data_IF_667330732911
#
_entry.id   IF_667330732911
#
_cell.length_a   1.000
_cell.length_b   1.000
_cell.length_c   1.000
_cell.angle_alpha   90.00
_cell.angle_beta   90.00
_cell.angle_gamma   90.00
#
_symmetry.space_group_name_H-M   'P 1'
#
loop_
_entity.id
_entity.type
_entity.pdbx_description
1 polymer ?
#
# COMPACT_ATOMS: atom_id res chain seq x y z
N UNK A 1 8.46 26.70 18.03
CA UNK A 1 8.83 25.15 18.76
C UNK A 1 10.13 24.48 17.56
N UNK A 2 11.19 24.28 18.48
CA UNK A 2 12.54 24.05 17.79
C UNK A 2 12.01 22.52 17.54
N UNK A 3 12.23 22.17 16.18
CA UNK A 3 12.42 20.74 16.42
C UNK A 3 13.61 19.76 16.64
N UNK A 4 13.29 18.93 17.55
CA UNK A 4 14.20 18.23 18.17
C UNK A 4 14.26 16.60 17.18
N UNK A 5 15.19 16.50 16.51
CA UNK A 5 15.66 15.38 15.88
C UNK A 5 16.43 14.16 17.01
N UNK A 6 16.08 12.77 16.67
CA UNK A 6 17.14 11.97 17.25
C UNK A 6 18.82 12.07 16.58
N UNK A 7 19.55 11.47 17.30
CA UNK A 7 21.07 11.50 16.57
C UNK A 7 21.29 10.96 15.12
N UNK A 8 20.19 9.99 15.01
CA UNK A 8 19.85 9.19 13.49
C UNK A 8 19.53 10.14 12.60
N UNK A 9 18.60 10.81 13.36
CA UNK A 9 17.90 11.83 12.31
C UNK A 9 18.31 13.02 12.04
N UNK A 10 18.83 13.50 13.08
CA UNK A 10 20.12 15.24 12.55
C UNK A 10 20.98 14.85 11.79
N UNK A 11 22.11 13.52 11.80
CA UNK A 11 23.13 13.19 10.66
C UNK A 11 22.59 13.23 10.27
N UNK A 12 21.26 12.41 9.23
CA UNK A 12 20.11 12.24 7.75
C UNK A 12 20.36 13.59 7.46
N UNK A 13 19.89 14.42 8.12
CA UNK A 13 19.21 16.01 7.93
C UNK A 13 20.09 16.83 7.38
N UNK A 14 21.42 16.74 8.03
CA UNK A 14 22.44 17.37 7.76
C UNK A 14 23.12 17.37 6.61
N UNK A 15 23.14 15.48 6.55
CA UNK A 15 23.93 15.03 4.83
C UNK A 15 22.76 15.52 4.08
N UNK A 16 20.98 15.19 4.35
CA UNK A 16 20.87 15.84 2.85
C UNK A 16 20.71 16.99 2.90
N UNK A 17 20.46 18.36 3.51
CA UNK A 17 20.76 19.19 3.44
C UNK A 17 22.10 19.73 2.50
N UNK A 18 23.15 19.19 3.13
CA UNK A 18 24.42 19.39 1.90
C UNK A 18 23.82 18.71 0.65
N UNK A 19 22.94 17.94 0.38
CA UNK A 19 22.81 17.04 -0.97
C UNK A 19 22.08 17.69 -1.44
N UNK A 20 20.88 18.74 -1.41
CA UNK A 20 20.22 19.46 -1.53
C UNK A 20 20.52 20.89 -2.27
N UNK A 21 21.50 21.23 -1.40
CA UNK A 21 21.96 22.97 -1.44
C UNK A 21 23.37 22.27 -2.51
N UNK A 22 23.79 21.23 -2.98
CA UNK A 22 25.13 20.85 -3.75
C UNK A 22 24.50 21.47 -5.25
N UNK A 23 25.37 21.57 -6.10
CA UNK A 23 24.91 21.63 -7.36
C UNK A 23 24.47 20.25 -8.29
N UNK A 24 23.77 19.99 -9.61
CA UNK A 24 23.87 18.38 -9.95
C UNK A 24 25.09 18.20 -10.44
N UNK A 25 25.34 16.97 -10.12
CA UNK A 25 26.78 16.28 -10.48
C UNK A 25 26.52 15.85 -11.46
N UNK A 26 27.73 15.83 -12.90
CA UNK A 26 27.60 15.17 -14.22
C UNK A 26 27.47 13.38 -14.46
N UNK A 27 28.09 13.31 -12.49
CA UNK A 27 28.46 11.75 -12.18
C UNK A 27 26.44 11.80 -11.42
N UNK A 28 25.58 10.97 -12.49
CA UNK A 28 24.54 10.43 -11.73
C UNK A 28 24.21 9.95 -10.42
N UNK A 29 24.94 8.92 -10.06
CA UNK A 29 25.30 8.35 -8.95
C UNK A 29 25.56 9.00 -7.31
N UNK A 30 25.63 10.69 -7.97
CA UNK A 30 25.95 11.93 -7.16
C UNK A 30 24.84 12.65 -6.80
N UNK A 31 23.99 12.44 -7.95
CA UNK A 31 22.51 12.95 -7.45
C UNK A 31 21.42 12.51 -6.81
N UNK A 32 22.08 10.92 -6.34
CA UNK A 32 20.90 10.09 -5.72
C UNK A 32 21.26 9.41 -4.35
N UNK A 33 20.37 9.78 -3.45
CA UNK A 33 20.58 9.38 -2.14
C UNK A 33 19.43 8.24 -1.57
N UNK A 34 19.80 7.62 -0.94
CA UNK A 34 18.62 6.82 -0.25
C UNK A 34 18.55 6.98 1.35
N UNK A 35 17.07 7.59 2.11
CA UNK A 35 16.97 7.34 3.77
C UNK A 35 16.33 6.01 3.61
N UNK A 36 16.83 5.09 4.45
CA UNK A 36 15.97 4.16 5.06
C UNK A 36 16.02 3.78 6.40
N UNK A 37 15.74 3.04 6.66
CA UNK A 37 14.77 2.66 8.19
C UNK A 37 13.42 2.05 8.24
N UNK A 38 13.30 1.57 9.53
CA UNK A 38 12.25 0.93 9.99
C UNK A 38 10.73 1.65 10.19
N UNK A 39 9.49 1.30 9.84
CA UNK A 39 8.59 1.90 9.76
C UNK A 39 8.77 2.54 11.63
N UNK A 40 7.99 3.90 11.39
CA UNK A 40 8.30 4.46 12.40
C UNK A 40 9.50 5.41 12.91
N UNK A 41 10.53 5.40 12.13
CA UNK A 41 11.65 6.07 12.60
C UNK A 41 12.02 7.47 12.29
N UNK A 42 10.59 7.85 11.82
CA UNK A 42 10.81 9.46 11.76
C UNK A 42 11.02 9.80 9.81
N UNK A 43 11.25 8.84 9.00
CA UNK A 43 11.60 9.29 7.57
C UNK A 43 10.78 10.28 7.40
N UNK A 44 9.48 10.07 7.20
CA UNK A 44 8.68 10.96 6.22
C UNK A 44 8.30 12.83 7.35
N UNK A 45 8.54 12.33 8.57
CA UNK A 45 8.96 13.73 9.14
C UNK A 45 10.01 14.57 9.07
N UNK A 46 11.50 13.77 8.78
CA UNK A 46 12.50 14.44 8.23
C UNK A 46 12.45 15.08 6.69
N UNK A 47 11.48 14.46 6.01
CA UNK A 47 11.61 14.63 4.69
C UNK A 47 10.58 16.27 4.44
N UNK A 48 9.40 16.04 5.59
CA UNK A 48 8.52 16.80 6.02
C UNK A 48 9.62 18.56 6.21
N UNK A 49 9.96 18.35 7.78
CA UNK A 49 11.55 19.27 7.48
C UNK A 49 12.03 19.80 7.07
N UNK A 50 12.40 19.04 5.32
CA UNK A 50 13.60 19.52 4.36
C UNK A 50 12.37 20.20 3.57
N UNK A 51 11.16 19.51 3.25
CA UNK A 51 10.44 20.12 2.13
C UNK A 51 9.84 21.94 2.87
N UNK A 52 10.08 22.08 4.03
CA UNK A 52 9.97 23.07 4.43
C UNK A 52 10.78 24.10 4.44
N UNK A 53 12.34 23.76 4.15
CA UNK A 53 13.87 24.40 4.39
C UNK A 53 13.56 24.54 2.43
N UNK A 54 13.50 23.58 1.39
CA UNK A 54 13.52 24.17 0.13
C UNK A 54 11.88 23.90 -0.75
N UNK A 55 11.79 24.96 -1.54
CA UNK A 55 10.96 25.06 -2.12
C UNK A 55 10.19 24.14 -3.40
N UNK A 56 11.59 23.79 -3.85
CA UNK A 56 11.95 23.11 -5.27
C UNK A 56 11.75 21.37 -4.35
N UNK A 57 11.38 21.20 -3.82
CA UNK A 57 11.12 20.13 -2.96
C UNK A 57 9.67 19.48 -3.62
N UNK A 58 10.35 17.99 -4.57
CA UNK A 58 8.69 17.37 -4.68
C UNK A 58 8.41 15.88 -4.30
N UNK A 59 7.54 15.97 -3.38
CA UNK A 59 7.55 14.74 -2.69
C UNK A 59 6.41 13.78 -3.73
N UNK A 60 6.73 12.40 -4.13
CA UNK A 60 5.53 11.18 -5.07
C UNK A 60 6.14 10.34 -3.79
N UNK A 61 5.15 9.38 -4.18
CA UNK A 61 5.03 8.36 -3.74
C UNK A 61 4.90 6.86 -5.01
N UNK A 62 5.56 5.84 -4.62
CA UNK A 62 5.45 4.65 -5.66
C UNK A 62 4.03 4.00 -5.76
N UNK A 63 3.04 4.12 -4.56
CA UNK A 63 2.07 3.43 -4.25
C UNK A 63 0.60 5.13 -4.13
N UNK A 64 -0.37 4.46 -4.71
CA UNK A 64 -1.98 5.33 -4.49
C UNK A 64 -1.96 5.03 -2.68
N UNK A 65 -1.49 4.56 -2.16
CA UNK A 65 -2.01 4.80 -0.64
C UNK A 65 -0.91 5.63 0.37
N UNK A 66 0.38 5.27 -0.25
CA UNK A 66 1.40 6.42 -0.05
C UNK A 66 1.54 7.82 -0.23
N UNK A 67 0.70 7.80 -1.36
CA UNK A 67 0.70 9.37 -2.14
C UNK A 67 -0.51 10.17 -1.40
N UNK A 68 -1.57 9.30 -1.63
CA UNK A 68 -3.01 9.87 -0.06
C UNK A 68 -2.60 10.06 1.11
N UNK A 69 -1.45 9.54 1.89
CA UNK A 69 -0.85 9.89 3.41
C UNK A 69 -0.12 11.20 3.17
N UNK A 70 0.72 10.93 2.36
CA UNK A 70 1.90 12.25 2.35
C UNK A 70 1.28 13.86 1.33
N UNK A 71 -0.47 13.43 1.56
CA UNK A 71 -0.97 14.86 0.40
C UNK A 71 0.07 14.87 -0.89
N UNK A 72 0.47 13.84 -1.77
CA UNK A 72 1.34 13.85 -2.93
C UNK A 72 0.73 13.01 -3.84
N UNK A 73 1.56 13.34 -5.13
CA UNK A 73 0.97 12.21 -6.30
C UNK A 73 2.05 11.01 -6.29
N UNK A 74 2.12 9.95 -7.42
CA UNK A 74 2.08 9.08 -7.33
C UNK A 74 3.90 9.34 -8.17
N UNK A 75 4.29 8.36 -8.58
CA UNK A 75 5.31 8.62 -9.13
C UNK A 75 5.23 8.78 -11.03
N UNK A 76 4.43 7.94 -11.14
CA UNK A 76 3.52 7.40 -12.20
C UNK A 76 2.60 8.84 -12.55
N UNK A 77 1.77 9.19 -11.69
CA UNK A 77 1.06 10.91 -12.39
C UNK A 77 2.02 11.93 -12.86
N UNK A 78 3.12 11.83 -11.42
CA UNK A 78 4.32 13.06 -11.70
C UNK A 78 5.00 12.63 -12.85
N UNK A 79 5.89 11.74 -13.64
CA UNK A 79 6.03 11.64 -15.15
C UNK A 79 4.96 11.70 -16.34
N UNK A 80 3.67 11.42 -15.76
CA UNK A 80 2.75 11.80 -16.83
C UNK A 80 2.64 10.62 -17.18
N UNK A 81 3.33 9.07 -16.65
CA UNK A 81 2.99 7.80 -17.25
C UNK A 81 1.64 7.93 -16.84
N UNK A 82 0.83 6.95 -17.56
CA UNK A 82 -0.54 6.19 -17.66
C UNK A 82 -0.65 4.63 -17.60
N UNK A 83 -1.48 3.65 -17.58
CA UNK A 83 -2.30 2.98 -17.80
C UNK A 83 -2.99 2.47 -18.94
N UNK A 84 -2.70 2.28 -19.84
CA UNK A 84 -3.44 1.56 -20.91
C UNK A 84 -4.09 0.19 -21.38
N UNK A 85 -5.03 0.05 -21.33
CA UNK A 85 -5.63 -1.27 -21.69
C UNK A 85 -4.89 -1.65 -23.02
N UNK A 86 -4.92 -3.07 -23.08
CA UNK A 86 -4.51 -4.18 -23.67
C UNK A 86 -5.22 -4.52 -23.99
N UNK A 87 -6.11 -4.19 -25.12
CA UNK A 87 -7.40 -4.86 -25.29
C UNK A 87 -7.27 -6.14 -26.47
N UNK A 88 -5.80 -6.68 -26.71
CA UNK A 88 -5.51 -8.08 -27.21
C UNK A 88 -5.18 -9.05 -26.33
N UNK A 89 -4.22 -8.43 -24.73
CA UNK A 89 -4.00 -9.05 -23.98
C UNK A 89 -4.31 -9.61 -22.32
N UNK A 90 -5.53 -8.19 -22.47
CA UNK A 90 -6.24 -8.11 -21.21
C UNK A 90 -5.75 -8.22 -20.43
N UNK A 91 -4.57 -6.80 -20.24
CA UNK A 91 -4.12 -7.07 -19.44
C UNK A 91 -3.34 -5.17 -19.79
N UNK A 92 -3.47 -4.17 -18.61
CA UNK A 92 -2.86 -2.91 -18.29
C UNK A 92 -1.38 -3.05 -18.76
N UNK A 93 -0.75 -2.15 -19.83
CA UNK A 93 0.94 -1.58 -20.06
C UNK A 93 1.17 0.02 -19.27
N UNK A 94 2.09 0.10 -19.33
CA UNK A 94 2.44 1.60 -18.85
C UNK A 94 2.75 2.46 -20.26
N UNK A 95 1.67 3.32 -20.56
CA UNK A 95 1.72 4.21 -21.87
C UNK A 95 2.60 5.33 -21.24
N UNK A 96 3.12 5.90 -22.55
CA UNK A 96 4.01 6.60 -22.17
C UNK A 96 4.21 8.10 -23.04
N UNK A 97 2.63 8.02 -23.75
CA UNK A 97 2.17 9.08 -24.57
C UNK A 97 2.32 10.21 -23.63
N UNK A 98 1.92 10.43 -23.03
CA UNK A 98 1.88 11.98 -21.81
C UNK A 98 3.11 11.78 -21.19
N UNK A 99 4.56 11.18 -21.11
CA UNK A 99 5.55 11.38 -20.32
C UNK A 99 6.06 12.54 -20.49
N UNK A 100 6.22 13.54 -19.65
CA UNK A 100 7.01 15.03 -19.43
C UNK A 100 8.20 14.57 -18.66
N UNK A 101 8.97 14.86 -19.15
CA UNK A 101 10.69 15.68 -18.94
C UNK A 101 10.46 16.35 -17.51
N UNK A 102 11.08 16.18 -16.28
CA UNK A 102 11.44 16.70 -15.15
C UNK A 102 12.74 17.22 -15.00
N UNK A 103 13.06 18.72 -14.70
CA UNK A 103 14.24 19.16 -15.04
C UNK A 103 14.55 19.80 -13.42
N UNK A 104 15.96 20.05 -12.96
CA UNK A 104 16.02 20.76 -12.09
C UNK A 104 15.32 20.54 -10.83
N UNK A 105 14.82 19.67 -10.35
CA UNK A 105 14.03 19.88 -9.18
C UNK A 105 15.00 18.68 -8.27
N UNK A 106 14.60 18.56 -7.19
CA UNK A 106 14.74 18.21 -5.90
C UNK A 106 13.32 16.88 -5.39
N UNK A 107 13.58 15.39 -6.24
CA UNK A 107 12.44 14.78 -6.16
C UNK A 107 12.05 13.71 -5.16
N UNK A 108 11.52 13.51 -4.03
CA UNK A 108 11.57 12.50 -2.94
C UNK A 108 10.83 11.70 -3.26
N UNK A 109 10.69 10.34 -3.43
CA UNK A 109 10.24 9.38 -3.85
C UNK A 109 10.01 7.99 -2.98
N UNK A 110 8.88 7.85 -1.78
CA UNK A 110 8.24 7.35 -0.68
C UNK A 110 7.86 5.90 -1.18
N UNK A 111 8.42 5.36 -0.19
CA UNK A 111 7.24 3.67 -0.43
C UNK A 111 8.82 3.29 -1.78
N UNK A 112 10.20 3.90 -1.63
CA UNK A 112 10.88 3.20 -2.81
C UNK A 112 11.37 1.37 -3.22
N UNK A 113 11.12 0.54 -1.55
CA UNK A 113 11.05 -0.74 -1.80
C UNK A 113 10.32 -0.92 -3.08
N UNK A 114 9.18 -0.49 -3.15
CA UNK A 114 8.08 -0.76 -4.43
C UNK A 114 8.45 -0.49 -5.93
N UNK A 115 9.87 0.47 -6.46
CA UNK A 115 10.45 0.70 -7.78
C UNK A 115 10.77 -0.58 -7.96
N UNK A 116 10.35 -1.26 -9.40
CA UNK A 116 10.65 -1.86 -9.99
C UNK A 116 11.60 -1.38 -11.16
N UNK A 117 12.21 -2.55 -12.11
CA UNK A 117 13.14 -2.48 -13.08
C UNK A 117 12.49 -1.21 -13.96
N UNK A 118 11.59 -1.34 -14.44
CA UNK A 118 10.79 -0.08 -15.28
C UNK A 118 10.56 1.07 -14.88
N UNK A 119 10.09 0.90 -13.82
CA UNK A 119 9.76 2.48 -13.32
C UNK A 119 10.84 3.38 -13.19
N UNK A 120 12.13 2.69 -12.47
CA UNK A 120 13.77 2.98 -11.81
C UNK A 120 14.21 3.17 -13.73
N UNK A 121 14.01 2.76 -14.74
CA UNK A 121 14.25 3.12 -16.01
C UNK A 121 13.57 4.59 -16.69
N UNK A 122 12.19 4.56 -16.24
CA UNK A 122 11.58 5.62 -16.74
C UNK A 122 11.87 6.76 -16.03
N UNK A 123 12.03 6.89 -14.45
CA UNK A 123 12.90 7.66 -13.82
C UNK A 123 14.12 8.11 -14.66
N UNK A 124 14.65 7.73 -14.59
CA UNK A 124 16.13 8.00 -15.12
C UNK A 124 15.85 9.06 -16.52
N UNK A 125 14.86 8.61 -17.32
CA UNK A 125 15.01 8.75 -18.79
C UNK A 125 13.91 10.27 -18.57
N UNK A 126 13.03 10.14 -18.12
CA UNK A 126 12.30 11.62 -17.56
C UNK A 126 12.58 12.86 -16.66
N UNK A 127 13.78 12.03 -15.77
CA UNK A 127 14.02 12.98 -14.90
C UNK A 127 15.59 13.27 -15.01
N UNK A 128 15.69 14.69 -15.79
CA UNK A 128 16.94 15.02 -16.15
C UNK A 128 17.21 15.85 -15.39
N UNK A 129 18.82 16.62 -14.85
CA UNK A 129 19.65 17.08 -14.07
C UNK A 129 18.69 17.59 -12.75
N UNK A 130 17.96 16.23 -12.34
CA UNK A 130 17.58 15.99 -11.33
C UNK A 130 17.89 15.83 -9.84
N UNK A 131 18.00 16.01 -9.04
CA UNK A 131 18.43 14.87 -7.52
C UNK A 131 17.13 14.36 -6.78
N UNK A 132 17.68 12.69 -6.81
CA UNK A 132 16.29 12.19 -6.00
C UNK A 132 16.70 11.73 -4.76
N UNK A 133 16.13 11.52 -4.26
CA UNK A 133 15.91 11.59 -2.20
C UNK A 133 14.97 9.99 -2.44
N UNK A 134 15.40 8.84 -2.30
CA UNK A 134 14.78 8.01 -2.05
C UNK A 134 14.16 7.57 -0.63
N UNK A 135 13.63 7.26 -0.61
CA UNK A 135 12.68 7.24 0.86
C UNK A 135 12.20 5.92 1.17
N UNK A 136 12.36 4.86 2.19
CA UNK A 136 11.74 3.57 2.29
C UNK A 136 12.36 3.02 3.45
N UNK A 137 12.57 1.42 3.34
CA UNK A 137 13.02 0.38 4.27
C UNK A 137 13.51 -0.92 3.53
N UNK A 138 14.33 -1.30 3.46
CA UNK A 138 15.23 -2.55 3.07
C UNK A 138 14.51 -3.58 3.62
N UNK A 139 13.78 -3.87 4.81
CA UNK A 139 13.98 -4.87 5.25
C UNK A 139 12.10 -4.87 4.56
N UNK A 140 11.33 -3.75 3.94
CA UNK A 140 10.03 -4.77 3.47
C UNK A 140 9.86 -5.31 2.23
N UNK A 141 8.63 -5.54 1.83
CA UNK A 141 8.50 -5.95 1.10
C UNK A 141 8.97 -5.70 -0.58
N UNK A 142 8.88 -6.09 -1.66
CA UNK A 142 9.77 -5.79 -2.84
C UNK A 142 8.72 -5.72 -3.70
N UNK A 143 8.91 -5.47 -5.05
CA UNK A 143 7.70 -5.24 -5.80
C UNK A 143 7.16 -6.71 -6.56
N UNK A 144 5.66 -6.93 -6.59
CA UNK A 144 5.08 -7.98 -7.05
C UNK A 144 5.32 -8.55 -8.11
N UNK A 145 6.09 -9.30 -8.42
CA UNK A 145 6.40 -9.96 -9.79
C UNK A 145 7.89 -8.85 -10.24
N UNK A 146 8.43 -8.90 -9.03
CA UNK A 146 10.11 -8.53 -9.49
C UNK A 146 11.08 -9.77 -9.83
N UNK A 147 11.90 -9.42 -11.16
CA UNK A 147 13.04 -9.35 -11.89
C UNK A 147 14.35 -9.52 -10.71
N UNK A 148 14.35 -9.97 -10.04
CA UNK A 148 15.52 -9.91 -8.53
C UNK A 148 16.20 -8.08 -8.33
N UNK A 149 15.52 -7.31 -9.07
CA UNK A 149 15.74 -5.96 -8.91
C UNK A 149 15.52 -5.29 -7.58
N UNK A 150 16.24 -4.57 -6.84
CA UNK A 150 16.38 -4.07 -5.50
C UNK A 150 17.13 -2.54 -5.89
N UNK A 151 16.52 -1.64 -5.37
CA UNK A 151 17.43 -0.06 -5.55
C UNK A 151 18.21 -0.35 -4.74
N UNK A 152 17.96 -0.38 -3.56
CA UNK A 152 18.76 -0.85 -2.38
C UNK A 152 20.25 -1.78 -2.82
N UNK A 153 20.47 -2.18 -4.06
CA UNK A 153 21.63 -2.89 -4.50
C UNK A 153 21.90 -2.31 -5.19
N UNK A 154 21.89 -1.07 -5.81
CA UNK A 154 22.62 0.21 -6.91
C UNK A 154 23.63 0.34 -6.49
N UNK A 155 24.07 0.09 -4.94
CA UNK A 155 25.46 0.98 -4.50
C UNK A 155 25.29 2.32 -4.03
N UNK A 156 23.87 2.88 -4.02
CA UNK A 156 23.20 4.49 -3.96
C UNK A 156 23.82 4.96 -2.34
N UNK A 157 24.56 6.07 -2.20
CA UNK A 157 25.10 6.40 -0.82
C UNK A 157 23.07 6.22 0.06
N UNK A 158 23.67 5.50 1.35
CA UNK A 158 22.15 5.44 2.15
C UNK A 158 23.06 6.17 3.58
N UNK A 159 21.53 6.56 4.10
CA UNK A 159 21.39 7.20 5.39
C UNK A 159 20.22 6.20 5.59
N UNK A 160 20.79 5.98 7.42
CA UNK A 160 20.04 4.77 7.97
C UNK A 160 19.37 5.63 9.15
N UNK A 161 18.33 5.66 9.57
CA UNK A 161 17.46 5.91 10.75
C UNK A 161 17.26 4.78 11.38
N UNK A 162 17.97 4.81 12.51
CA UNK A 162 18.35 3.89 13.81
C UNK A 162 17.35 4.11 15.31
N UNK A 163 16.66 5.52 15.30
CA UNK A 163 16.11 5.51 16.59
C UNK A 163 14.70 4.81 16.39
N UNK A 164 13.33 4.41 17.20
CA UNK A 164 12.24 4.41 16.77
C UNK A 164 11.46 5.66 17.73
N UNK A 165 10.65 5.94 17.02
CA UNK A 165 9.89 6.87 17.34
C UNK A 165 8.47 6.93 17.58
N UNK A 166 7.84 5.73 16.61
CA UNK A 166 6.54 5.10 17.06
C UNK A 166 6.17 4.80 18.27
N UNK A 167 6.73 3.64 18.70
CA UNK A 167 6.45 2.60 19.70
C UNK A 167 7.48 2.92 20.68
N UNK A 168 7.38 2.51 22.17
CA UNK A 168 8.47 2.48 23.09
C UNK A 168 7.95 0.94 23.17
N UNK A 169 7.25 0.33 23.23
CA UNK A 169 6.88 -0.96 23.20
C UNK A 169 8.15 -1.99 23.45
N UNK A 170 8.92 -2.03 24.36
CA UNK A 170 10.50 -3.04 24.04
C UNK A 170 10.30 -4.36 23.77
N UNK A 171 9.26 -4.81 23.69
CA UNK A 171 9.05 -6.38 23.28
C UNK A 171 8.79 -6.28 21.97
N UNK A 172 7.86 -5.49 21.70
CA UNK A 172 7.47 -5.10 19.62
C UNK A 172 8.82 -4.78 19.36
N UNK A 173 9.61 -3.93 19.27
CA UNK A 173 11.03 -3.61 19.29
C UNK A 173 12.19 -4.88 18.91
N UNK A 174 12.09 -5.37 19.91
CA UNK A 174 12.85 -6.39 20.14
C UNK A 174 12.41 -7.71 19.00
N UNK A 175 11.23 -7.80 19.08
CA UNK A 175 10.74 -9.01 17.93
C UNK A 175 11.39 -8.20 16.44
N UNK A 176 10.90 -7.06 16.03
CA UNK A 176 11.48 -6.25 14.87
C UNK A 176 12.50 -6.66 14.53
N UNK A 177 13.51 -6.45 15.47
CA UNK A 177 15.03 -6.57 15.85
C UNK A 177 15.26 -8.22 15.08
N UNK A 178 14.56 -9.22 15.76
CA UNK A 178 15.15 -10.41 15.60
C UNK A 178 14.32 -10.60 14.10
N UNK A 179 13.36 -10.21 13.90
CA UNK A 179 12.89 -10.63 12.42
C UNK A 179 13.77 -10.11 11.50
N UNK A 180 14.43 -8.73 11.49
CA UNK A 180 15.29 -8.02 10.82
C UNK A 180 17.29 -9.16 10.62
N UNK A 181 17.36 -9.44 11.75
CA UNK A 181 18.10 -10.24 11.44
C UNK A 181 17.58 -11.42 11.15
N UNK A 182 16.78 -12.26 11.30
CA UNK A 182 16.02 -13.43 10.24
C UNK A 182 16.17 -13.18 8.74
N UNK A 183 15.67 -11.68 8.54
CA UNK A 183 16.06 -11.49 7.23
C UNK A 183 17.36 -11.34 6.64
N UNK A 184 18.85 -11.10 7.35
CA UNK A 184 19.84 -10.61 6.84
C UNK A 184 19.94 -12.08 6.70
N UNK A 185 19.89 -13.01 8.15
CA UNK A 185 20.57 -14.20 8.21
C UNK A 185 19.78 -15.29 7.21
N UNK A 186 18.71 -14.90 5.93
CA UNK A 186 18.07 -15.59 4.89
C UNK A 186 17.59 -16.56 5.93
N UNK A 187 16.92 -16.53 7.32
CA UNK A 187 16.38 -17.14 7.97
C UNK A 187 14.63 -16.81 8.68
N UNK A 188 13.62 -17.57 8.46
CA UNK A 188 12.40 -17.60 9.10
C UNK A 188 12.06 -17.42 10.20
N UNK A 189 11.81 -16.39 11.09
CA UNK A 189 11.45 -16.76 12.81
C UNK A 189 10.36 -17.11 12.60
N UNK A 190 10.12 -18.41 13.54
CA UNK A 190 8.82 -18.90 13.61
C UNK A 190 8.73 -19.20 15.55
N UNK A 191 9.35 -18.93 16.71
CA UNK A 191 9.33 -19.12 17.83
C UNK A 191 8.60 -17.80 18.65
N UNK A 192 7.62 -17.37 18.14
CA UNK A 192 6.76 -16.42 18.82
C UNK A 192 6.76 -16.69 20.24
N UNK A 193 6.87 -16.11 21.36
CA UNK A 193 6.61 -15.76 22.63
C UNK A 193 5.47 -14.64 23.14
N UNK A 194 5.13 -14.51 24.26
CA UNK A 194 3.99 -13.80 24.44
C UNK A 194 4.47 -13.15 26.03
N UNK A 195 4.42 -11.51 25.77
CA UNK A 195 4.70 -10.79 26.53
C UNK A 195 3.57 -9.65 26.79
N UNK A 196 4.02 -8.50 27.00
CA UNK A 196 2.96 -7.17 27.44
C UNK A 196 2.16 -7.19 26.44
N UNK A 197 2.55 -6.96 24.90
CA UNK A 197 2.04 -6.15 24.47
C UNK A 197 2.13 -7.19 22.95
N UNK A 198 2.65 -8.42 22.86
CA UNK A 198 2.65 -9.59 22.18
C UNK A 198 1.58 -10.83 22.58
N UNK A 199 0.63 -11.22 22.24
CA UNK A 199 -0.39 -12.22 22.49
C UNK A 199 -0.31 -13.48 21.40
N UNK A 200 -0.45 -14.81 21.81
CA UNK A 200 -1.02 -15.73 21.20
C UNK A 200 -1.63 -16.22 21.33
N UNK A 201 -2.77 -16.20 20.46
CA UNK A 201 -4.01 -16.45 20.23
C UNK A 201 -4.31 -17.81 19.87
N UNK A 202 -4.64 -19.21 20.72
CA UNK A 202 -4.82 -20.44 20.02
C UNK A 202 -6.15 -20.81 20.41
N UNK A 203 -7.32 -20.03 20.86
CA UNK A 203 -8.66 -20.42 20.97
C UNK A 203 -9.56 -19.39 20.18
N UNK A 204 -10.63 -19.82 19.60
CA UNK A 204 -12.00 -19.41 18.92
C UNK A 204 -12.34 -18.15 19.82
N UNK A 205 -12.77 -19.06 20.81
CA UNK A 205 -13.47 -18.02 21.50
C UNK A 205 -13.13 -16.79 21.87
N UNK A 206 -11.27 -16.86 22.29
CA UNK A 206 -10.63 -15.93 22.87
C UNK A 206 -11.10 -14.55 21.62
N UNK A 207 -10.12 -15.17 20.22
CA UNK A 207 -10.14 -14.35 19.30
C UNK A 207 -11.87 -13.91 18.87
N UNK A 208 -12.81 -14.47 19.11
CA UNK A 208 -14.16 -13.98 18.99
C UNK A 208 -14.18 -12.92 19.59
N UNK A 209 -14.22 -13.12 21.28
CA UNK A 209 -14.07 -12.40 21.96
C UNK A 209 -13.36 -11.07 21.86
N UNK A 210 -11.71 -11.03 21.25
CA UNK A 210 -11.57 -9.76 20.54
C UNK A 210 -11.99 -8.88 20.20
N UNK A 211 -12.11 -9.64 19.29
CA UNK A 211 -12.95 -9.22 17.52
C UNK A 211 -14.06 -8.53 17.61
N UNK A 212 -14.99 -9.03 18.72
CA UNK A 212 -16.46 -8.50 19.12
C UNK A 212 -16.03 -6.66 19.02
N UNK A 213 -15.10 -6.36 19.96
CA UNK A 213 -14.78 -5.21 20.55
C UNK A 213 -14.29 -4.34 19.15
N UNK A 214 -13.56 -4.94 17.98
CA UNK A 214 -12.62 -4.37 16.95
C UNK A 214 -13.11 -2.91 16.40
N UNK A 215 -12.04 -2.08 16.74
CA UNK A 215 -12.19 -0.52 15.88
C UNK A 215 -11.51 -0.86 15.01
N UNK A 216 -12.07 -0.68 13.73
CA UNK A 216 -11.81 -0.44 12.46
C UNK A 216 -10.49 0.96 12.13
N UNK A 217 -11.12 1.47 12.80
CA UNK A 217 -10.14 2.82 12.50
C UNK A 217 -8.67 2.93 13.70
N UNK A 218 -8.32 2.00 14.25
CA UNK A 218 -7.34 1.48 15.44
C UNK A 218 -7.03 0.27 14.84
N UNK A 219 -7.68 -0.74 14.77
CA UNK A 219 -7.40 -2.43 14.48
C UNK A 219 -7.39 -2.41 13.57
N UNK A 220 -6.47 -3.51 12.84
CA UNK A 220 -6.37 -4.38 11.85
C UNK A 220 -5.81 -5.40 11.41
N UNK A 221 -6.62 -6.53 10.63
CA UNK A 221 -6.31 -8.07 10.97
C UNK A 221 -5.81 -8.10 9.40
N UNK A 222 -4.79 -8.76 8.92
CA UNK A 222 -3.56 -9.17 8.66
C UNK A 222 -3.54 -10.22 8.17
N UNK A 223 -3.54 -10.92 6.92
CA UNK A 223 -3.50 -12.18 6.11
C UNK A 223 -2.16 -12.13 5.14
N UNK A 224 -2.16 -13.14 4.22
CA UNK A 224 -1.44 -13.73 2.99
C UNK A 224 -2.35 -13.58 1.94
N UNK A 225 -3.42 -14.17 1.81
CA UNK A 225 -4.59 -14.28 1.59
C UNK A 225 -5.69 -13.87 1.21
N UNK A 226 -5.77 -13.46 -0.01
CA UNK A 226 -7.56 -12.58 -0.49
C UNK A 226 -8.33 -13.14 0.18
N UNK A 227 -8.42 -14.69 -0.04
CA UNK A 227 -9.55 -15.50 0.83
C UNK A 227 -9.71 -15.12 2.08
N UNK A 228 -8.61 -15.78 2.72
CA UNK A 228 -8.37 -15.48 4.32
C UNK A 228 -9.06 -13.79 5.01
N UNK A 229 -8.52 -12.84 4.15
CA UNK A 229 -9.06 -11.64 4.09
C UNK A 229 -10.59 -11.18 4.23
N UNK A 230 -10.73 -12.07 2.90
CA UNK A 230 -12.27 -12.12 3.09
C UNK A 230 -13.34 -12.82 4.12
N UNK A 231 -12.50 -13.94 4.38
CA UNK A 231 -13.50 -15.12 5.86
C UNK A 231 -12.86 -14.06 7.06
N UNK A 232 -11.88 -13.68 7.45
CA UNK A 232 -11.70 -12.19 8.66
C UNK A 232 -12.54 -11.62 8.48
N UNK A 233 -12.91 -10.54 7.39
CA UNK A 233 -14.20 -9.48 7.26
C UNK A 233 -15.31 -9.86 7.79
N UNK A 234 -15.71 -10.89 6.91
CA UNK A 234 -17.11 -11.81 7.25
C UNK A 234 -17.18 -11.81 8.67
N UNK A 235 -16.04 -12.53 9.35
CA UNK A 235 -16.28 -13.33 11.13
C UNK A 235 -16.11 -11.97 11.62
N UNK A 236 -15.66 -10.38 11.59
CA UNK A 236 -15.92 -9.22 11.96
C UNK A 236 -17.44 -8.54 11.84
N UNK A 237 -17.84 -8.59 10.33
CA UNK A 237 -18.97 -8.09 10.47
C UNK A 237 -20.14 -9.23 11.28
N UNK A 238 -20.35 -10.11 11.14
CA UNK A 238 -21.15 -11.38 11.82
C UNK A 238 -21.03 -11.30 13.61
N UNK A 239 -19.63 -10.77 14.23
CA UNK A 239 -19.92 -11.19 15.28
C UNK A 239 -20.09 -9.13 15.64
N UNK A 240 -19.95 -8.22 15.07
CA UNK A 240 -20.55 -7.20 15.19
C UNK A 240 -21.84 -7.16 14.82
N UNK A 241 -23.40 -7.67 14.74
CA UNK A 241 -24.11 -8.22 14.12
C UNK A 241 -23.99 -7.14 12.49
N UNK A 242 -23.23 -6.85 11.97
CA UNK A 242 -23.64 -6.64 11.04
C UNK A 242 -23.89 -7.44 9.41
N UNK A 243 -24.68 -6.82 8.55
CA UNK A 243 -24.90 -7.83 7.42
C UNK A 243 -23.59 -7.95 6.39
N UNK A 244 -23.63 -8.98 5.94
CA UNK A 244 -22.72 -9.44 5.06
C UNK A 244 -22.64 -8.64 3.48
N UNK A 245 -23.54 -7.50 3.61
CA UNK A 245 -24.61 -6.63 2.14
C UNK A 245 -24.01 -5.81 2.41
N UNK A 246 -23.15 -4.32 1.87
CA UNK A 246 -22.57 -3.05 2.76
C UNK A 246 -24.36 -2.71 2.42
N UNK A 247 -24.60 -1.72 3.15
CA UNK A 247 -25.73 -0.85 3.45
C UNK A 247 -25.21 0.95 3.93
N UNK A 248 -25.99 1.80 4.33
CA UNK A 248 -25.94 2.95 4.89
C UNK A 248 -24.77 3.11 6.10
N UNK A 249 -24.17 3.83 6.15
CA UNK A 249 -23.55 4.30 7.50
C UNK A 249 -21.78 2.95 7.14
N UNK A 250 -22.02 1.57 5.92
CA UNK A 250 -21.09 1.16 6.60
C UNK A 250 -19.26 1.79 6.08
N UNK A 251 -18.66 1.65 5.90
CA UNK A 251 -17.45 2.31 5.84
C UNK A 251 -16.36 1.42 4.95
N UNK A 252 -15.77 1.46 4.10
CA UNK A 252 -16.14 0.32 2.43
C UNK A 252 -14.13 1.41 2.61
N UNK A 253 -13.52 0.15 1.71
CA UNK A 253 -12.09 0.64 0.98
C UNK A 253 -12.14 0.82 -0.35
N UNK A 254 -12.01 1.62 -1.20
CA UNK A 254 -12.11 1.55 -2.75
C UNK A 254 -10.91 1.22 -3.23
N UNK A 255 -11.14 0.05 -4.10
CA UNK A 255 -9.78 -0.90 -4.88
C UNK A 255 -9.63 0.05 -6.63
N UNK A 256 -10.38 0.49 -6.66
CA UNK A 256 -10.36 1.18 -7.88
C UNK A 256 -10.38 3.14 -7.60
N UNK A 257 -10.27 3.37 -8.94
CA UNK A 257 -10.27 4.95 -9.27
C UNK A 257 -11.70 4.98 -10.36
N UNK A 258 -12.86 5.19 -9.84
CA UNK A 258 -13.48 5.06 -10.88
C UNK A 258 -14.01 7.10 -10.99
N UNK A 259 -14.24 7.03 -11.71
CA UNK A 259 -14.79 8.76 -12.30
C UNK A 259 -16.82 9.05 -12.25
N UNK A 260 -16.67 9.70 -11.22
CA UNK A 260 -18.32 9.99 -11.68
C UNK A 260 -18.84 11.48 -11.89
N UNK A 261 -19.51 11.98 -12.82
CA UNK A 261 -19.97 13.23 -12.43
C UNK A 261 -21.22 13.99 -12.33
N UNK A 262 -21.68 14.69 -11.41
CA UNK A 262 -22.69 14.80 -10.94
C UNK A 262 -22.99 16.19 -10.39
N UNK A 263 -24.07 16.67 -11.07
CA UNK A 263 -24.66 17.99 -10.45
C UNK A 263 -22.73 19.22 -10.89
N UNK A 264 -22.46 19.05 -12.44
CA UNK A 264 -21.35 19.48 -12.71
C UNK A 264 -20.44 19.66 -12.07
N UNK A 265 -20.06 18.24 -11.31
CA UNK A 265 -18.60 18.20 -10.51
C UNK A 265 -18.39 17.17 -10.80
N UNK A 266 -17.06 16.96 -10.82
CA UNK A 266 -16.22 15.80 -11.10
C UNK A 266 -15.39 15.37 -9.72
N UNK A 267 -16.54 14.15 -9.50
CA UNK A 267 -16.03 13.01 -8.47
C UNK A 267 -14.88 12.05 -9.07
N UNK A 268 -13.74 11.92 -8.26
CA UNK A 268 -13.19 10.60 -8.26
C UNK A 268 -12.56 9.71 -7.00
N UNK A 269 -13.09 8.56 -7.23
CA UNK A 269 -12.65 7.57 -6.15
C UNK A 269 -11.04 7.62 -6.22
N UNK A 270 -10.36 7.29 -5.16
CA UNK A 270 -8.72 7.00 -4.92
C UNK A 270 -8.76 5.52 -4.61
N UNK A 271 -7.92 5.21 -5.14
CA UNK A 271 -7.64 3.41 -4.81
C UNK A 271 -6.88 3.71 -3.36
N UNK A 272 -7.52 2.44 -2.87
CA UNK A 272 -6.92 2.53 -1.27
C UNK A 272 -7.61 3.70 -0.12
N UNK A 273 -8.68 4.24 -0.58
CA UNK A 273 -9.07 5.46 0.53
C UNK A 273 -10.05 4.57 0.69
N UNK A 274 -10.98 5.32 2.06
CA UNK A 274 -11.61 4.81 3.23
C UNK A 274 -12.58 5.65 3.02
N UNK A 275 -13.70 5.40 2.60
CA UNK A 275 -15.41 6.35 2.42
C UNK A 275 -16.05 5.55 3.27
N UNK A 276 -17.72 6.56 3.44
CA UNK A 276 -18.48 5.76 3.72
C UNK A 276 -19.71 5.60 2.39
N UNK A 277 -20.50 4.68 2.53
CA UNK A 277 -21.88 4.57 2.25
C UNK A 277 -22.73 5.51 2.87
N UNK A 278 -22.88 6.52 2.16
CA UNK A 278 -24.01 7.94 2.52
C UNK A 278 -25.45 7.29 2.76
N UNK A 279 -25.92 7.19 1.13
CA UNK A 279 -26.98 6.19 0.68
C UNK A 279 -26.78 4.99 -0.28
N UNK A 280 -27.86 4.20 0.00
CA UNK A 280 -28.07 3.43 -1.15
C UNK A 280 -29.32 3.98 -2.08
N UNK A 281 -28.75 4.13 -2.99
CA UNK A 281 -30.38 4.37 -4.24
C UNK A 281 -31.12 4.00 -5.16
N UNK A 282 -30.15 2.89 -5.48
CA UNK A 282 -30.81 1.40 -5.61
C UNK A 282 -30.13 0.65 -5.55
N UNK A 283 -31.04 -0.17 -5.15
CA UNK A 283 -30.57 -1.58 -4.42
C UNK A 283 -31.05 -2.78 -5.32
N UNK A 284 -29.80 -3.78 -6.03
CA UNK A 284 -30.11 -4.81 -6.56
C UNK A 284 -29.68 -6.25 -5.95
N UNK A 285 -29.96 -6.91 -6.02
CA UNK A 285 -29.55 -8.29 -5.34
C UNK A 285 -28.68 -8.84 -5.76
N UNK A 286 -28.86 -9.46 -7.63
CA UNK A 286 -27.58 -9.69 -7.49
C UNK A 286 -27.00 -8.90 -8.90
N UNK A 287 -27.05 -7.93 -8.99
CA UNK A 287 -26.74 -6.87 -9.89
C UNK A 287 -26.01 -5.69 -9.11
N UNK A 288 -25.23 -4.59 -10.11
CA UNK A 288 -24.74 -3.46 -9.45
C UNK A 288 -25.75 -2.33 -8.98
N UNK A 289 -25.65 -2.36 -7.66
CA UNK A 289 -26.68 -0.72 -6.96
C UNK A 289 -25.76 0.30 -7.55
N UNK A 290 -26.58 1.24 -7.11
CA UNK A 290 -26.15 2.66 -7.23
C UNK A 290 -25.97 2.76 -5.38
N UNK A 291 -24.63 3.55 -5.41
CA UNK A 291 -24.37 4.22 -4.01
C UNK A 291 -23.65 5.47 -4.06
N UNK A 292 -23.90 6.17 -2.90
CA UNK A 292 -23.69 7.77 -2.97
C UNK A 292 -22.69 7.61 -1.84
N UNK A 293 -21.39 8.14 -2.13
CA UNK A 293 -20.27 8.02 -0.89
C UNK A 293 -20.46 9.23 -0.27
N UNK A 294 -18.84 9.36 0.99
CA UNK A 294 -18.95 10.53 1.85
C UNK A 294 -18.52 11.42 1.30
N UNK A 295 -17.57 11.36 -0.05
CA UNK A 295 -17.39 12.34 -0.74
C UNK A 295 -18.39 13.03 -1.54
N UNK A 296 -19.73 12.70 -2.00
CA UNK A 296 -20.34 13.35 -2.49
C UNK A 296 -20.20 12.48 -4.15
N UNK A 297 -19.57 12.28 -4.26
CA UNK A 297 -19.76 11.02 -5.57
C UNK A 297 -20.86 9.60 -5.75
N UNK A 298 -21.76 9.61 -6.93
CA UNK A 298 -22.40 8.33 -6.86
C UNK A 298 -21.95 7.26 -7.93
N UNK A 299 -21.47 6.09 -7.22
CA UNK A 299 -20.87 5.14 -8.02
C UNK A 299 -22.08 3.99 -8.84
N UNK A 300 -21.64 3.38 -9.18
CA UNK A 300 -22.08 1.89 -9.60
C UNK A 300 -21.62 0.78 -9.09
N UNK A 301 -21.94 -0.31 -7.90
CA UNK A 301 -20.87 -1.01 -7.35
C UNK A 301 -21.88 -2.18 -6.31
N UNK A 302 -21.01 -3.52 -6.54
CA UNK A 302 -21.71 -4.94 -6.04
C UNK A 302 -21.81 -4.37 -4.68
N UNK A 303 -22.72 -4.63 -4.15
CA UNK A 303 -23.02 -4.48 -1.88
C UNK A 303 -22.31 -6.02 -1.34
N UNK A 304 -22.46 -6.27 -2.23
CA UNK A 304 -21.74 -7.51 -1.97
C UNK A 304 -19.84 -8.06 -2.37
N UNK A 305 -19.08 -7.69 -1.16
CA UNK A 305 -17.97 -7.33 -1.97
C UNK A 305 -16.90 -8.44 -3.21
N UNK A 306 -17.46 -9.72 -2.68
CA UNK A 306 -16.93 -10.85 -3.66
C UNK A 306 -17.49 -10.60 -5.00
N UNK A 307 -18.93 -10.45 -5.36
CA UNK A 307 -19.06 -10.24 -6.55
C UNK A 307 -18.74 -9.20 -7.91
N UNK A 308 -18.04 -8.61 -7.48
CA UNK A 308 -17.49 -7.82 -8.28
C UNK A 308 -15.89 -8.81 -9.13
N UNK A 309 -15.71 -9.57 -7.76
CA UNK A 309 -13.89 -10.05 -8.23
C UNK A 309 -14.60 -11.39 -9.05
N UNK A 310 -15.76 -11.86 -8.92
CA UNK A 310 -16.29 -13.09 -9.44
C UNK A 310 -16.76 -12.70 -10.50
N UNK A 311 -17.37 -11.43 -10.85
CA UNK A 311 -17.89 -11.12 -12.73
C UNK A 311 -16.51 -10.65 -12.91
N UNK A 312 -15.16 -10.26 -12.56
CA UNK A 312 -14.64 -9.59 -13.17
C UNK A 312 -13.73 -10.98 -13.88
N UNK A 313 -13.74 -12.01 -12.77
CA UNK A 313 -13.02 -13.19 -13.26
C UNK A 313 -13.88 -13.89 -14.63
N UNK A 314 -15.20 -13.43 -14.49
CA UNK A 314 -16.31 -14.30 -15.00
C UNK A 314 -15.62 -13.97 -16.95
N UNK A 315 -15.68 -12.51 -16.94
CA UNK A 315 -15.53 -11.67 -18.38
C UNK A 315 -14.23 -11.95 -18.43
N UNK A 316 -13.04 -11.83 -17.69
CA UNK A 316 -11.67 -12.39 -18.45
C UNK A 316 -11.53 -13.36 -18.62
N UNK A 317 -12.45 -14.81 -18.11
CA UNK A 317 -12.40 -15.95 -18.54
C UNK A 317 -12.85 -16.01 -19.76
N UNK A 318 -14.61 -16.01 -20.27
CA UNK A 318 -15.22 -15.47 -21.58
C UNK A 318 -13.78 -14.47 -22.65
N UNK A 319 -13.44 -13.53 -22.29
CA UNK A 319 -12.42 -13.38 -23.49
C UNK A 319 -11.24 -14.38 -23.45
N UNK A 320 -10.85 -14.48 -22.56
CA UNK A 320 -9.72 -15.58 -22.53
C UNK A 320 -9.70 -16.86 -23.83
N UNK A 321 -11.07 -17.14 -23.58
CA UNK A 321 -11.41 -18.29 -23.95
C UNK A 321 -12.13 -18.21 -25.56
N UNK A 322 -12.41 -17.20 -26.24
CA UNK A 322 -12.42 -16.72 -26.86
C UNK A 322 -11.45 -16.91 -28.36
N UNK A 323 -11.76 -17.91 -29.48
CA UNK A 323 -10.63 -18.26 -30.42
C UNK A 323 -10.84 -17.17 -31.91
N UNK A 324 -11.75 -16.42 -32.25
CA UNK A 324 -11.58 -15.38 -32.85
C UNK A 324 -11.34 -13.91 -32.74
N UNK A 325 -9.76 -13.38 -32.58
CA UNK A 325 -9.08 -11.84 -32.55
C UNK A 325 -10.17 -10.91 -32.72
N UNK A 326 -10.78 -10.70 -33.45
CA UNK A 326 -12.06 -10.03 -33.75
C UNK A 326 -12.76 -9.83 -32.30
N UNK A 327 -13.79 -10.76 -31.83
CA UNK A 327 -14.52 -10.93 -31.12
C UNK A 327 -13.77 -10.61 -29.86
N UNK A 328 -12.54 -11.96 -29.54
CA UNK A 328 -12.09 -11.50 -28.15
C UNK A 328 -11.68 -10.73 -27.73
N UNK A 329 -11.21 -9.65 -28.79
CA UNK A 329 -10.96 -7.95 -28.50
C UNK A 329 -12.55 -7.19 -27.78
N UNK A 330 -13.07 -7.80 -28.57
CA UNK A 330 -14.93 -7.18 -28.01
C UNK A 330 -15.37 -7.88 -26.27
N UNK A 331 -14.78 -9.04 -26.20
CA UNK A 331 -15.09 -9.16 -25.16
C UNK A 331 -13.74 -8.59 -23.73
N UNK A 332 -12.72 -8.79 -24.43
CA UNK A 332 -12.38 -7.57 -23.58
C UNK A 332 -12.15 -6.23 -23.57
N UNK A 333 -13.26 -5.66 -24.21
CA UNK A 333 -13.86 -4.67 -23.94
C UNK A 333 -14.61 -4.34 -22.94
N UNK A 334 -15.46 -5.60 -23.37
CA UNK A 334 -16.61 -5.50 -21.94
C UNK A 334 -16.08 -5.39 -20.62
N UNK A 335 -14.69 -6.41 -20.66
CA UNK A 335 -13.75 -6.42 -19.34
C UNK A 335 -13.77 -5.20 -18.81
N UNK A 336 -13.16 -4.51 -19.38
CA UNK A 336 -12.25 -3.61 -19.36
C UNK A 336 -13.55 -1.85 -18.77
N UNK A 337 -14.34 -1.93 -19.65
CA UNK A 337 -15.23 -1.30 -19.28
C UNK A 337 -16.05 -1.29 -18.13
N UNK A 338 -16.00 -2.41 -17.71
CA UNK A 338 -16.83 -3.19 -16.21
C UNK A 338 -15.70 -2.26 -15.23
N UNK A 339 -14.26 -3.02 -15.67
CA UNK A 339 -13.45 -2.55 -14.40
C UNK A 339 -13.63 -1.19 -14.72
N UNK A 340 -13.22 -0.17 -15.33
CA UNK A 340 -13.57 1.32 -15.30
C UNK A 340 -14.36 2.03 -14.98
N UNK A 341 -15.80 1.30 -14.99
CA UNK A 341 -16.90 1.91 -14.60
C UNK A 341 -18.03 1.32 -13.36
N UNK A 342 -17.25 0.25 -12.68
CA UNK A 342 -17.64 -0.45 -11.54
C UNK A 342 -16.92 -0.45 -10.44
N UNK A 343 -17.18 0.48 -9.17
CA UNK A 343 -16.27 0.65 -8.42
C UNK A 343 -16.07 -0.79 -7.67
N UNK A 344 -14.80 -1.13 -7.27
CA UNK A 344 -14.62 -2.28 -6.88
C UNK A 344 -14.69 -1.67 -4.84
N UNK A 345 -15.71 -2.08 -4.02
CA UNK A 345 -15.42 -2.11 -2.87
C UNK A 345 -14.86 -2.93 -2.10
N UNK A 346 -14.44 -2.75 -0.75
CA UNK A 346 -14.30 -3.92 0.26
C UNK A 346 -14.43 -3.88 1.56
N UNK A 347 -14.24 -4.31 2.27
CA UNK A 347 -14.53 -4.22 3.72
C UNK A 347 -13.05 -3.97 4.35
N UNK A 348 -12.84 -2.91 5.73
CA UNK A 348 -12.14 -1.99 6.24
C UNK A 348 -11.60 -2.76 7.04
N UNK A 349 -11.87 -4.06 7.42
CA UNK A 349 -11.34 -4.44 8.82
C UNK A 349 -10.28 -5.67 8.59
N UNK A 350 -10.23 -6.15 7.68
CA UNK A 350 -8.59 -7.03 7.05
C UNK A 350 -7.96 -6.26 5.80
N UNK A 351 -7.03 -6.97 5.63
CA UNK A 351 -5.81 -6.60 4.31
C UNK A 351 -5.17 -7.41 4.22
N UNK A 352 -4.42 -7.84 2.88
CA UNK A 352 -3.57 -8.17 3.17
C UNK A 352 -2.43 -7.93 3.53
N UNK A 353 -1.00 -8.29 4.00
CA UNK A 353 -0.02 -7.59 4.52
C UNK A 353 0.94 -6.85 3.44
N UNK A 354 0.55 -6.64 2.16
CA UNK A 354 1.04 -6.22 1.04
C UNK A 354 0.16 -4.74 1.04
N UNK A 355 -1.01 -5.08 1.19
CA UNK A 355 -1.99 -3.80 1.24
C UNK A 355 -1.61 -3.01 2.40
N UNK A 356 -1.14 -3.22 3.89
CA UNK A 356 -1.16 -2.73 4.77
C UNK A 356 0.51 -1.95 4.89
N UNK A 357 1.17 -2.19 3.59
CA UNK A 357 2.86 -1.43 3.62
C UNK A 357 2.14 0.44 4.04
N UNK A 358 3.14 0.90 4.42
CA UNK A 358 2.66 2.58 4.71
C UNK A 358 1.94 2.76 5.50
N UNK A 359 0.91 2.59 6.38
CA UNK A 359 -0.18 2.44 7.54
C UNK A 359 0.89 1.80 8.82
N UNK A 360 -0.17 2.65 9.41
CA UNK A 360 -0.21 2.09 11.30
C UNK A 360 -1.62 1.71 11.77
N UNK A 361 -1.62 1.14 12.60
CA UNK A 361 -2.49 0.53 13.45
C UNK A 361 -2.08 0.47 14.90
N UNK A 362 -3.35 1.01 16.50
CA UNK A 362 -2.63 0.43 17.70
C UNK A 362 -2.91 -1.09 17.88
N UNK A 363 -3.34 -1.52 17.21
CA UNK A 363 -3.67 -3.31 17.34
C UNK A 363 -3.43 -3.91 15.98
N UNK A 364 -3.00 -4.98 16.38
CA UNK A 364 -2.48 -5.89 14.67
C UNK A 364 -2.66 -7.14 15.17
N UNK A 365 -4.04 -7.90 14.31
CA UNK A 365 -3.85 -9.26 14.45
C UNK A 365 -3.21 -10.26 12.60
N UNK A 366 -2.52 -10.66 13.72
CA UNK A 366 -1.60 -11.28 12.30
C UNK A 366 -2.01 -12.94 12.12
N UNK A 367 -2.73 -13.30 11.26
CA UNK A 367 -2.96 -14.77 10.73
C UNK A 367 -1.59 -15.33 10.54
N UNK A 368 -1.17 -15.94 11.73
CA UNK A 368 0.01 -16.91 11.00
C UNK A 368 -0.16 -18.18 10.29
N UNK A 369 -0.70 -19.01 10.49
CA UNK A 369 -1.23 -19.81 9.16
C UNK A 369 -1.12 -19.56 8.00
N UNK A 370 -1.99 -18.80 7.76
CA UNK A 370 -2.18 -18.17 6.31
C UNK A 370 -1.27 -17.52 5.84
N UNK A 371 -0.50 -16.69 6.75
CA UNK A 371 1.05 -16.46 6.38
C UNK A 371 2.43 -17.21 6.01
N UNK A 372 2.04 -18.74 6.78
CA UNK A 372 3.12 -20.10 6.90
C UNK A 372 2.53 -20.78 5.50
N UNK A 373 1.35 -19.93 4.87
CA UNK A 373 0.99 -20.79 3.28
C UNK A 373 2.16 -20.30 2.11
N UNK A 374 2.59 -18.96 2.88
CA UNK A 374 4.14 -18.29 1.78
C UNK A 374 5.75 -19.91 1.67
N UNK A 375 5.69 -19.83 0.72
CA UNK A 375 6.40 -20.85 0.78
C UNK A 375 8.07 -20.52 0.05
N UNK A 376 7.59 -19.26 -0.47
CA UNK A 376 9.33 -18.16 -0.52
C UNK A 376 9.69 -17.60 0.94
N UNK A 377 10.79 -18.33 1.63
CA UNK A 377 11.48 -18.19 2.37
C UNK A 377 11.90 -16.52 3.18
N UNK A 378 11.97 -15.61 2.12
CA UNK A 378 12.94 -14.23 2.12
C UNK A 378 11.40 -13.59 2.31
N UNK A 379 10.39 -13.85 0.96
CA UNK A 379 9.01 -13.19 1.11
C UNK A 379 8.34 -13.82 2.98
N UNK A 380 8.51 -14.49 3.22
CA UNK A 380 7.85 -15.35 4.47
C UNK A 380 8.31 -14.37 5.40
N UNK A 381 10.19 -13.88 5.54
CA UNK A 381 10.52 -13.34 6.70
C UNK A 381 10.39 -11.91 6.69
N UNK A 382 9.82 -11.29 5.17
CA UNK A 382 9.76 -10.19 4.99
C UNK A 382 8.22 -9.62 5.31
N UNK A 383 7.71 -10.72 5.07
CA UNK A 383 6.09 -10.58 5.32
C UNK A 383 5.56 -10.65 6.90
N UNK A 384 6.48 -11.26 7.35
CA UNK A 384 6.40 -11.28 9.19
C UNK A 384 7.01 -10.03 9.70
N UNK A 385 8.15 -9.29 8.90
CA UNK A 385 8.36 -8.32 9.52
C UNK A 385 7.14 -7.02 9.23
N UNK A 386 7.02 -7.18 8.18
CA UNK A 386 6.00 -6.15 7.34
C UNK A 386 4.52 -5.98 8.48
N UNK A 387 3.92 -7.45 8.76
CA UNK A 387 3.17 -7.15 9.57
C UNK A 387 3.13 -6.60 11.18
N UNK A 388 3.90 -7.52 11.69
CA UNK A 388 4.55 -6.64 13.00
C UNK A 388 4.73 -5.25 13.05
N UNK A 389 5.42 -4.73 12.13
CA UNK A 389 6.44 -3.13 12.07
C UNK A 389 4.67 -2.32 11.86
N UNK A 390 3.24 -2.82 11.74
CA UNK A 390 2.23 -1.82 11.56
C UNK A 390 1.34 -2.14 12.62
N UNK A 391 2.02 -2.69 14.31
CA UNK A 391 1.90 -2.13 15.54
C UNK A 391 2.21 -1.27 16.25
N UNK A 392 1.41 -0.24 16.28
CA UNK A 392 2.05 0.47 18.13
C UNK A 392 2.05 0.16 19.02
N UNK A 393 0.90 -0.30 19.82
CA UNK A 393 0.79 -0.83 20.87
C UNK A 393 0.68 -2.66 21.21
N UNK A 394 -0.27 -3.15 20.38
CA UNK A 394 -0.15 -4.54 20.60
C UNK A 394 -0.35 -5.61 19.02
N UNK A 395 0.18 -6.26 19.51
CA UNK A 395 0.24 -7.29 18.41
C UNK A 395 -0.40 -8.87 18.74
N UNK A 396 -1.50 -9.44 18.01
CA UNK A 396 -2.11 -10.27 17.96
C UNK A 396 -1.92 -11.25 17.67
N UNK A 397 -0.80 -12.29 17.59
CA UNK A 397 -0.76 -13.80 16.74
C UNK A 397 -1.49 -14.94 16.63
N UNK A 398 -2.73 -15.04 15.69
CA UNK A 398 -3.69 -15.52 15.44
C UNK A 398 -3.04 -17.38 14.89
N UNK A 399 -3.13 -18.14 15.90
CA UNK A 399 -2.38 -19.55 15.31
C UNK A 399 -3.27 -20.51 15.56
N UNK A 400 -4.35 -20.31 15.03
CA UNK A 400 -5.66 -21.28 14.47
C UNK A 400 -5.73 -21.82 13.65
#
# INVERSE_FOLDING_TARGET
MEVKFTPSQQRAFDVLDEFCKSEVSKDKNKNEIILTGSPGYGKSFLIKELKNKFSNIVICATTNKAANLINGVTIYSFLGLTLKDDYTQGKSVINYDNAQYVHDEIVVVDECSMINKELFYAMHTYMQQCKIIYVGDYYQLPPVNNDDFSIFNLGIKMLELTEPCRTDKEDILKLINTLKSGIDNQSVYRDFTQSDNIKIIDSEEELNNLLKDFDFKTDKCLSYTNKNVESQNYRIRELQNKSHRFGKDDYIVCKSAVPAFIDGHNYLTKIESVSRIVKVISDKKDECSTIKLSNGGIFKAFLVPFKYTENLKTLAKIAKDEMNPVERKKKWGKYFDFKNHVLDIRDIYASTVHSAQGSTYNNVYIDLKDLFICTKKEELARLLYVAVSRAKNNIYLINL
#
